data_IF_586432842517
#
_entry.id   IF_586432842517
#
_cell.length_a   1.000
_cell.length_b   1.000
_cell.length_c   1.000
_cell.angle_alpha   90.00
_cell.angle_beta   90.00
_cell.angle_gamma   90.00
#
_symmetry.space_group_name_H-M   'P 1'
#
loop_
_entity.id
_entity.type
_entity.pdbx_description
1 polymer ?
#
# COMPACT_ATOMS: atom_id res chain seq x y z
N UNK A 1 1.99 30.25 -2.45
CA UNK A 1 2.02 30.93 -3.46
C UNK A 1 3.48 31.02 -4.18
N UNK A 2 4.40 30.09 -4.07
CA UNK A 2 5.50 29.86 -4.89
C UNK A 2 5.14 28.59 -6.09
N UNK A 3 4.35 27.93 -5.81
CA UNK A 3 4.32 26.61 -6.80
C UNK A 3 3.50 26.65 -8.14
N UNK A 4 3.39 28.01 -8.32
CA UNK A 4 2.84 28.23 -9.92
C UNK A 4 3.60 28.52 -11.30
N UNK A 5 4.90 29.07 -10.52
CA UNK A 5 6.13 29.65 -10.94
C UNK A 5 7.01 28.33 -12.45
N UNK A 6 7.11 27.47 -11.32
CA UNK A 6 7.74 25.70 -11.93
C UNK A 6 6.80 25.32 -12.75
N UNK A 7 5.53 25.18 -12.88
CA UNK A 7 4.84 24.83 -14.19
C UNK A 7 4.94 25.29 -15.34
N UNK A 8 5.10 27.03 -15.35
CA UNK A 8 5.46 27.87 -16.47
C UNK A 8 6.84 27.78 -17.10
N UNK A 9 7.75 26.89 -16.03
CA UNK A 9 8.96 27.01 -17.10
C UNK A 9 9.73 25.79 -17.53
N UNK A 10 8.76 24.98 -17.38
CA UNK A 10 8.38 23.47 -18.06
C UNK A 10 9.80 22.41 -16.94
N UNK A 11 10.23 22.87 -15.86
CA UNK A 11 11.00 22.54 -15.10
C UNK A 11 10.43 21.08 -14.36
N UNK A 12 11.26 19.98 -14.12
CA UNK A 12 10.69 18.97 -13.62
C UNK A 12 10.47 19.05 -12.02
N UNK A 13 9.95 18.89 -11.07
CA UNK A 13 10.01 19.01 -10.02
C UNK A 13 11.29 18.31 -9.02
N UNK A 14 11.55 17.39 -10.03
CA UNK A 14 12.69 16.40 -9.32
C UNK A 14 14.17 16.00 -10.04
N UNK A 15 14.56 17.53 -10.88
CA UNK A 15 15.89 17.46 -11.29
C UNK A 15 17.32 16.92 -10.28
N UNK A 16 16.72 17.74 -8.64
CA UNK A 16 18.40 17.43 -8.63
C UNK A 16 18.06 16.96 -6.56
N UNK A 17 17.63 15.70 -7.04
CA UNK A 17 17.82 14.67 -5.89
C UNK A 17 18.12 13.57 -6.07
N UNK A 18 19.54 13.13 -5.32
CA UNK A 18 20.19 11.91 -4.75
C UNK A 18 19.27 11.12 -4.24
N UNK A 19 18.91 9.92 -5.21
CA UNK A 19 17.73 8.74 -4.70
C UNK A 19 17.57 8.44 -3.40
N UNK A 20 17.45 8.59 -2.61
CA UNK A 20 17.63 8.00 -0.99
C UNK A 20 16.45 6.30 -0.92
N UNK A 21 16.88 5.53 -0.26
CA UNK A 21 15.93 4.18 -0.13
C UNK A 21 14.89 4.90 0.33
N UNK A 22 13.71 4.74 -0.01
CA UNK A 22 12.42 4.99 0.89
C UNK A 22 11.76 3.16 1.26
N UNK A 23 11.48 3.12 2.18
CA UNK A 23 11.10 2.14 3.07
C UNK A 23 9.39 2.58 3.29
N UNK A 24 8.81 1.11 2.43
CA UNK A 24 7.54 1.37 2.34
C UNK A 24 6.97 0.36 2.84
N UNK A 25 5.91 0.17 4.32
CA UNK A 25 5.81 -0.86 4.70
C UNK A 25 4.53 -1.62 3.51
N UNK A 26 4.57 -2.87 3.85
CA UNK A 26 4.73 -3.84 3.42
C UNK A 26 2.88 -3.79 3.48
N UNK A 27 2.19 -4.60 2.18
CA UNK A 27 0.93 -4.84 2.33
C UNK A 27 0.14 -6.15 3.20
N UNK A 28 -0.55 -5.98 4.05
CA UNK A 28 -0.99 -7.34 4.98
C UNK A 28 -2.18 -7.52 4.74
N UNK A 29 -2.07 -8.68 4.29
CA UNK A 29 -3.64 -9.22 4.59
C UNK A 29 -4.19 -9.86 5.45
N UNK A 30 -3.52 -10.01 6.52
CA UNK A 30 -3.99 -9.77 8.19
C UNK A 30 -4.99 -9.31 8.42
N UNK A 31 -5.10 -8.35 8.48
CA UNK A 31 -6.23 -7.40 8.93
C UNK A 31 -7.80 -7.90 8.68
N UNK A 32 -7.56 -8.45 7.21
CA UNK A 32 -8.99 -8.88 6.61
C UNK A 32 -9.29 -10.14 6.89
N UNK A 33 -8.22 -11.25 7.37
CA UNK A 33 -8.70 -12.27 8.28
C UNK A 33 -9.17 -12.26 9.37
N UNK A 34 -8.51 -11.35 9.53
CA UNK A 34 -9.56 -10.34 11.39
C UNK A 34 -10.62 -10.33 11.70
N UNK A 35 -10.92 -9.57 10.24
CA UNK A 35 -12.39 -9.41 10.36
C UNK A 35 -13.59 -10.25 10.29
N UNK A 36 -12.79 -11.32 9.07
CA UNK A 36 -13.85 -12.61 9.28
C UNK A 36 -13.90 -13.01 10.36
N UNK A 37 -13.20 -13.62 11.53
CA UNK A 37 -12.72 -14.30 12.77
C UNK A 37 -13.80 -13.96 13.96
N UNK A 38 -13.65 -11.77 13.52
CA UNK A 38 -14.65 -10.88 14.10
C UNK A 38 -16.30 -11.25 14.36
N UNK A 39 -16.24 -11.55 12.30
CA UNK A 39 -17.92 -11.41 12.52
C UNK A 39 -18.73 -12.83 12.15
N UNK A 40 -17.55 -14.20 12.26
CA UNK A 40 -18.23 -15.54 12.46
C UNK A 40 -18.12 -15.35 14.27
N UNK A 41 -16.92 -15.14 15.70
CA UNK A 41 -17.11 -14.44 16.59
C UNK A 41 -18.82 -13.76 16.87
N UNK A 42 -18.64 -12.47 16.68
CA UNK A 42 -19.92 -11.79 16.52
C UNK A 42 -21.49 -12.37 16.14
N UNK A 43 -21.46 -13.16 15.03
CA UNK A 43 -22.49 -13.91 14.60
C UNK A 43 -22.92 -15.14 15.81
N UNK A 44 -21.99 -15.92 16.11
CA UNK A 44 -22.40 -17.08 17.00
C UNK A 44 -22.50 -16.58 18.25
N UNK A 45 -21.84 -15.51 18.93
CA UNK A 45 -22.56 -14.37 20.19
C UNK A 45 -24.11 -14.20 20.02
N UNK A 46 -24.38 -13.49 18.91
CA UNK A 46 -26.01 -12.83 18.76
C UNK A 46 -26.84 -13.90 18.70
N UNK A 47 -26.82 -15.32 18.22
CA UNK A 47 -28.07 -16.30 18.56
C UNK A 47 -27.36 -17.52 19.30
N UNK A 48 -26.69 -17.13 20.06
CA UNK A 48 -26.77 -17.94 21.56
C UNK A 48 -25.70 -19.72 21.34
N UNK A 49 -25.06 -19.21 20.06
CA UNK A 49 -24.02 -20.19 19.54
C UNK A 49 -22.69 -19.76 20.44
N UNK A 50 -22.49 -20.36 21.40
CA UNK A 50 -21.68 -20.37 22.28
C UNK A 50 -20.28 -21.03 21.88
N UNK A 51 -20.26 -22.39 20.91
CA UNK A 51 -19.10 -22.75 20.40
C UNK A 51 -18.64 -22.07 19.05
N UNK A 52 -19.62 -21.37 18.34
CA UNK A 52 -19.53 -20.70 17.38
C UNK A 52 -18.24 -19.25 17.73
N UNK A 53 -18.77 -18.70 18.80
CA UNK A 53 -18.42 -17.28 19.43
C UNK A 53 -17.04 -18.00 20.61
N UNK A 54 -16.68 -19.00 20.73
CA UNK A 54 -15.46 -19.54 21.35
C UNK A 54 -14.58 -19.94 20.15
N UNK A 55 -14.72 -20.47 19.04
CA UNK A 55 -14.28 -20.99 17.78
C UNK A 55 -13.60 -19.57 17.07
N UNK A 56 -14.64 -18.44 17.18
CA UNK A 56 -14.38 -17.25 16.52
C UNK A 56 -13.45 -16.28 17.20
N UNK A 57 -13.34 -16.19 18.23
CA UNK A 57 -13.12 -15.80 19.85
C UNK A 57 -11.25 -16.50 19.64
N UNK A 58 -11.41 -17.81 19.88
CA UNK A 58 -10.14 -17.95 19.44
C UNK A 58 -9.24 -17.87 18.64
N UNK A 59 -9.84 -17.62 17.36
CA UNK A 59 -9.58 -17.42 15.89
C UNK A 59 -8.55 -16.03 16.18
N UNK A 60 -9.50 -14.99 16.78
CA UNK A 60 -9.39 -13.66 16.82
C UNK A 60 -7.61 -13.61 17.48
N UNK A 61 -7.68 -14.40 18.91
CA UNK A 61 -6.97 -14.80 19.73
C UNK A 61 -5.44 -15.09 19.20
N UNK A 62 -5.61 -16.57 18.37
CA UNK A 62 -4.46 -17.10 17.41
C UNK A 62 -3.91 -16.03 16.31
N UNK A 63 -4.97 -15.10 15.78
CA UNK A 63 -4.79 -14.15 14.69
C UNK A 63 -3.76 -12.84 15.58
N UNK A 64 -4.20 -12.53 16.47
CA UNK A 64 -3.34 -11.43 17.32
C UNK A 64 -1.92 -12.09 17.54
N UNK A 65 -1.94 -13.10 17.98
CA UNK A 65 -0.51 -14.02 18.40
C UNK A 65 0.26 -14.15 16.99
N UNK A 66 -0.58 -14.67 16.16
CA UNK A 66 0.59 -14.43 14.90
C UNK A 66 1.08 -13.11 14.22
N UNK A 67 0.02 -12.01 14.61
CA UNK A 67 0.47 -10.60 14.33
C UNK A 67 1.70 -10.38 14.71
N UNK A 68 1.83 -10.47 16.15
CA UNK A 68 2.43 -10.11 17.18
C UNK A 68 4.00 -11.03 16.66
N UNK A 69 4.10 -12.35 16.32
CA UNK A 69 5.50 -12.77 15.80
C UNK A 69 5.63 -12.04 14.58
N UNK A 70 4.78 -11.71 13.65
CA UNK A 70 5.20 -11.62 12.52
C UNK A 70 6.14 -10.11 12.26
N UNK A 71 7.37 -10.39 11.95
CA UNK A 71 8.48 -9.13 11.85
C UNK A 71 8.10 -8.81 10.65
N UNK A 72 7.41 -7.63 9.85
CA UNK A 72 6.95 -7.15 8.73
C UNK A 72 8.60 -6.78 8.30
N UNK A 73 9.07 -6.94 7.70
CA UNK A 73 11.10 -6.68 7.27
C UNK A 73 10.41 -5.62 6.12
N UNK A 74 10.19 -4.45 6.51
CA UNK A 74 10.12 -3.13 5.48
C UNK A 74 10.33 -3.66 4.58
N UNK A 75 9.53 -3.59 2.92
CA UNK A 75 10.12 -3.61 1.48
C UNK A 75 11.02 -2.13 1.73
N UNK A 76 12.12 -2.98 0.89
CA UNK A 76 13.30 -2.20 0.09
C UNK A 76 13.18 -1.71 -2.11
N UNK A 77 12.46 -0.18 -1.75
CA UNK A 77 12.53 -0.16 -3.28
C UNK A 77 13.78 0.23 -3.94
N UNK A 78 14.12 -0.86 -4.37
CA UNK A 78 15.49 -0.56 -5.16
C UNK A 78 15.46 0.69 -6.48
N UNK A 79 16.49 1.09 -5.83
CA UNK A 79 17.31 2.63 -6.86
C UNK A 79 16.26 2.67 -8.68
N UNK A 80 16.93 1.24 -9.14
CA UNK A 80 16.48 1.24 -10.84
C UNK A 80 15.06 1.15 -10.58
N UNK A 81 14.28 0.82 -10.08
CA UNK A 81 12.94 1.01 -10.47
C UNK A 81 12.26 2.69 -10.16
N UNK A 82 12.83 3.02 -9.24
CA UNK A 82 12.53 4.29 -8.63
C UNK A 82 13.28 5.56 -10.71
N UNK A 83 14.28 5.03 -10.54
CA UNK A 83 14.80 5.96 -11.87
C UNK A 83 13.48 5.49 -13.14
N UNK A 84 13.64 4.21 -13.36
CA UNK A 84 12.90 3.89 -14.14
C UNK A 84 11.37 4.37 -14.26
N UNK A 85 10.79 4.59 -13.84
CA UNK A 85 10.04 5.51 -13.26
C UNK A 85 9.30 6.85 -13.46
N UNK A 86 10.41 7.49 -12.57
CA UNK A 86 10.69 8.91 -12.74
C UNK A 86 11.26 9.03 -14.19
N UNK A 87 12.25 8.59 -15.06
CA UNK A 87 12.14 8.77 -16.33
C UNK A 87 10.89 8.59 -17.52
N UNK A 88 9.62 7.45 -16.99
CA UNK A 88 8.59 7.32 -17.73
C UNK A 88 8.05 8.96 -17.33
N UNK A 89 8.03 8.99 -15.90
CA UNK A 89 7.07 10.37 -15.58
C UNK A 89 7.69 11.63 -16.13
N UNK A 90 8.79 11.77 -16.71
CA UNK A 90 9.58 13.02 -16.99
C UNK A 90 9.50 12.56 -18.68
N UNK A 91 9.15 11.37 -19.22
CA UNK A 91 8.84 11.47 -20.54
C UNK A 91 7.54 11.75 -21.58
N UNK A 92 6.54 11.65 -19.71
CA UNK A 92 5.29 12.00 -19.90
C UNK A 92 5.09 13.22 -19.82
N UNK A 93 5.71 13.79 -18.78
CA UNK A 93 5.52 15.56 -18.32
C UNK A 93 5.75 16.50 -20.18
N UNK A 94 6.94 15.59 -20.57
CA UNK A 94 8.03 16.19 -21.82
C UNK A 94 6.72 16.38 -23.10
N UNK A 95 6.29 15.35 -23.24
CA UNK A 95 4.94 14.66 -24.28
C UNK A 95 3.71 15.08 -24.07
N UNK A 96 3.23 15.34 -23.20
CA UNK A 96 1.82 15.58 -22.30
C UNK A 96 0.73 14.60 -22.26
N UNK A 97 1.44 13.45 -22.90
CA UNK A 97 0.66 12.00 -23.64
C UNK A 97 1.00 10.82 -22.52
N UNK A 98 0.20 10.35 -21.99
CA UNK A 98 0.28 9.32 -21.26
C UNK A 98 0.35 8.26 -22.19
N UNK A 99 1.49 7.84 -22.47
CA UNK A 99 2.18 6.94 -23.14
C UNK A 99 1.97 5.32 -22.93
N UNK A 100 1.38 4.94 -22.09
CA UNK A 100 0.93 3.81 -21.02
C UNK A 100 -0.73 3.50 -21.12
N UNK A 101 -1.23 4.48 -21.80
CA UNK A 101 -2.94 4.48 -21.68
C UNK A 101 -3.68 3.62 -22.57
N UNK A 102 -4.24 2.92 -22.53
CA UNK A 102 -5.01 1.70 -23.67
C UNK A 102 -6.27 2.31 -24.11
N UNK A 103 -6.38 3.68 -24.09
CA UNK A 103 -7.71 4.40 -24.44
C UNK A 103 -7.10 5.79 -24.98
N UNK A 104 -6.00 6.22 -25.17
CA UNK A 104 -5.49 6.92 -25.95
C UNK A 104 -4.93 6.25 -27.11
N UNK A 105 -6.39 7.67 -28.25
CA UNK A 105 -6.15 7.55 -29.85
C UNK A 105 -5.35 8.49 -29.81
#
# INVERSE_FOLDING_TARGET
MISGRKKQRGETYNDDKEYKHIHMPNNTLLGFVMSVFFFIAGFGLVFYWYWLGLLGGLGVLACLAYRSFKKDDGYHVEVPEIVATEEQAAREFKTGIKEGNPWNL
#
